data_IF_905697228452
#
_entry.id   IF_905697228452
#
_cell.length_a   1.000
_cell.length_b   1.000
_cell.length_c   1.000
_cell.angle_alpha   90.00
_cell.angle_beta   90.00
_cell.angle_gamma   90.00
#
_symmetry.space_group_name_H-M   'P 1'
#
loop_
_entity.id
_entity.type
_entity.pdbx_description
1 polymer ?
#
# COMPACT_ATOMS: atom_id res chain seq x y z
N UNK A 1 7.13 6.36 -13.37
CA UNK A 1 5.85 6.21 -13.00
C UNK A 1 6.09 6.06 -11.18
N UNK A 2 5.11 7.25 -10.63
CA UNK A 2 5.35 7.98 -9.27
C UNK A 2 4.91 6.93 -9.03
N UNK A 3 5.28 7.17 -7.11
CA UNK A 3 4.99 6.32 -6.19
C UNK A 3 3.19 6.56 -5.72
N UNK A 4 3.20 7.88 -6.11
CA UNK A 4 1.62 8.39 -6.07
C UNK A 4 0.73 7.70 -6.85
N UNK A 5 0.69 6.86 -8.08
CA UNK A 5 -0.03 6.46 -9.09
C UNK A 5 -0.74 5.21 -8.73
N UNK A 6 0.03 4.58 -7.52
CA UNK A 6 -0.40 2.89 -7.06
C UNK A 6 -1.52 3.25 -5.61
N UNK A 7 -2.08 4.74 -5.07
CA UNK A 7 -2.94 5.21 -4.02
C UNK A 7 -4.10 4.62 -4.70
N UNK A 8 -4.66 4.63 -5.22
CA UNK A 8 -5.90 4.07 -5.73
C UNK A 8 -6.35 2.36 -5.25
N UNK A 9 -4.87 1.77 -5.32
CA UNK A 9 -4.99 0.32 -5.38
C UNK A 9 -5.12 0.21 -3.75
N UNK A 10 -4.22 0.99 -2.51
CA UNK A 10 -3.97 0.63 -1.48
C UNK A 10 -5.07 0.65 -0.33
N UNK A 11 -5.20 -0.43 -0.13
CA UNK A 11 -6.30 -0.64 0.83
C UNK A 11 -6.45 0.54 2.14
N UNK A 12 -7.48 0.71 2.63
CA UNK A 12 -7.69 1.63 3.90
C UNK A 12 -6.54 1.11 5.22
N UNK A 13 -6.20 -0.37 5.72
CA UNK A 13 -5.60 -0.41 6.39
C UNK A 13 -3.95 0.12 6.19
N UNK A 14 -3.42 -0.65 4.92
CA UNK A 14 -2.03 0.05 4.54
C UNK A 14 -1.96 1.77 4.80
N UNK A 15 -3.00 2.10 4.01
CA UNK A 15 -2.90 3.99 4.19
C UNK A 15 -2.81 4.21 5.41
N UNK A 16 -3.56 3.42 6.69
CA UNK A 16 -2.92 4.07 8.07
C UNK A 16 -1.41 3.59 8.55
N UNK A 17 -1.20 2.35 8.33
CA UNK A 17 0.58 2.53 8.46
C UNK A 17 1.38 3.56 7.07
N UNK A 18 0.83 3.68 6.46
CA UNK A 18 1.99 4.97 5.10
C UNK A 18 2.05 5.68 6.70
N UNK A 19 1.05 6.54 6.69
CA UNK A 19 0.67 7.38 7.73
C UNK A 19 1.56 7.48 8.86
N UNK A 20 1.20 6.32 9.80
CA UNK A 20 2.12 6.43 10.71
C UNK A 20 3.75 5.98 10.31
N UNK A 21 4.17 5.39 9.32
CA UNK A 21 5.50 5.43 8.74
C UNK A 21 5.98 6.91 8.93
N UNK A 22 5.35 7.98 7.88
CA UNK A 22 6.10 9.07 8.04
C UNK A 22 5.82 9.97 9.27
N UNK A 23 4.71 9.73 10.26
CA UNK A 23 4.78 10.58 11.91
C UNK A 23 5.82 10.13 12.55
N UNK A 24 6.12 8.61 12.39
CA UNK A 24 7.59 7.93 13.54
C UNK A 24 8.84 9.28 12.79
N UNK A 25 9.12 9.65 11.54
CA UNK A 25 10.20 10.62 11.56
C UNK A 25 10.17 11.91 11.24
N UNK A 26 8.62 12.81 11.63
CA UNK A 26 8.38 13.77 11.67
C UNK A 26 7.07 14.00 11.76
N UNK A 27 6.98 15.56 12.40
CA UNK A 27 6.08 15.75 13.77
C UNK A 27 4.68 15.53 12.76
N UNK A 28 3.50 15.16 13.17
CA UNK A 28 2.10 15.51 13.02
C UNK A 28 1.46 16.72 12.21
N UNK A 29 2.49 17.89 13.03
CA UNK A 29 2.05 18.87 12.03
C UNK A 29 2.35 19.28 11.06
N UNK A 30 4.07 19.12 11.00
CA UNK A 30 4.93 18.82 9.64
C UNK A 30 4.14 17.88 8.57
N UNK A 31 3.80 16.90 8.73
CA UNK A 31 3.00 15.72 7.99
C UNK A 31 2.03 16.46 7.28
N UNK A 32 1.27 17.13 8.25
CA UNK A 32 -0.35 17.74 8.05
C UNK A 32 0.22 19.14 6.97
N UNK A 33 1.09 20.06 7.43
CA UNK A 33 1.68 20.83 6.47
C UNK A 33 1.92 20.55 4.79
N UNK A 34 2.64 19.21 4.35
CA UNK A 34 3.23 18.55 3.62
C UNK A 34 2.21 18.23 3.00
N UNK A 35 0.90 17.61 3.22
CA UNK A 35 -0.23 17.15 2.96
C UNK A 35 -1.45 17.60 2.31
N UNK A 36 -1.35 19.33 2.75
CA UNK A 36 -2.34 20.13 2.84
C UNK A 36 -3.48 19.94 3.76
N UNK A 37 -3.61 18.85 4.42
CA UNK A 37 -4.80 18.92 5.27
C UNK A 37 -4.45 19.24 7.01
N UNK A 38 -5.49 19.47 7.51
CA UNK A 38 -5.53 20.16 9.16
C UNK A 38 -4.57 18.92 10.50
N UNK A 39 -3.98 19.52 10.63
CA UNK A 39 -3.40 18.58 11.56
C UNK A 39 -4.55 17.65 12.39
N UNK A 40 -5.74 18.34 12.74
CA UNK A 40 -6.62 17.32 13.08
C UNK A 40 -7.17 15.98 13.00
N UNK A 41 -6.68 16.27 11.22
CA UNK A 41 -6.89 14.93 9.84
C UNK A 41 -6.19 14.40 10.22
N UNK A 42 -4.35 14.23 10.37
CA UNK A 42 -3.65 13.45 10.64
C UNK A 42 -3.77 12.48 11.74
N UNK A 43 -4.32 13.47 13.22
CA UNK A 43 -4.41 12.83 14.26
C UNK A 43 -6.17 11.61 14.15
N UNK A 44 -6.67 12.12 13.31
CA UNK A 44 -7.98 11.52 12.85
C UNK A 44 -7.61 9.90 11.99
N UNK A 45 -6.65 10.23 11.01
CA UNK A 45 -5.92 9.24 10.44
C UNK A 45 -4.88 8.70 11.79
N UNK A 46 -4.43 8.13 12.55
CA UNK A 46 -3.86 7.84 13.49
C UNK A 46 -4.35 7.09 14.48
N UNK A 47 -6.08 7.58 14.72
CA UNK A 47 -7.04 7.22 15.37
C UNK A 47 -7.46 5.99 14.46
N UNK A 48 -7.55 5.69 13.02
CA UNK A 48 -8.17 5.30 12.75
C UNK A 48 -9.64 5.61 12.49
N UNK A 49 -10.43 6.65 12.85
CA UNK A 49 -11.26 7.55 12.44
C UNK A 49 -11.68 7.60 11.31
N UNK A 50 -11.13 7.80 10.23
CA UNK A 50 -10.97 8.26 9.08
C UNK A 50 -10.19 7.77 8.12
N UNK A 51 -9.48 7.72 6.80
CA UNK A 51 -8.10 6.86 5.98
C UNK A 51 -8.24 8.67 5.38
N UNK A 52 -6.49 8.47 4.77
CA UNK A 52 -6.48 9.28 3.96
C UNK A 52 -6.98 8.49 2.34
N UNK A 53 -7.63 9.95 1.86
CA UNK A 53 -7.73 9.93 0.06
C UNK A 53 -7.04 9.35 -0.91
N UNK A 54 -7.43 8.73 -1.55
CA UNK A 54 -6.65 8.43 -3.03
C UNK A 54 -5.64 9.86 -3.11
N UNK A 55 -5.87 11.23 -3.61
CA UNK A 55 -5.29 12.16 -3.55
C UNK A 55 -4.75 12.40 -2.26
N UNK A 56 -5.09 12.31 -1.32
CA UNK A 56 -3.85 12.78 0.04
C UNK A 56 -2.86 11.10 0.24
N UNK A 57 -3.21 10.28 0.02
CA UNK A 57 -2.13 9.65 -0.11
C UNK A 57 -1.07 9.28 -1.23
N UNK A 58 -1.02 9.73 -2.55
CA UNK A 58 -0.74 9.97 -3.31
C UNK A 58 0.64 11.21 -2.80
N UNK A 59 -0.12 12.34 -2.36
CA UNK A 59 0.67 13.11 -2.22
C UNK A 59 1.49 12.50 -0.65
N UNK A 60 1.30 11.82 -0.03
CA UNK A 60 2.30 11.07 1.14
C UNK A 60 3.06 10.35 0.40
N UNK A 61 2.99 9.35 -0.69
CA UNK A 61 3.70 8.88 -1.39
C UNK A 61 5.04 9.23 -2.12
N UNK A 62 4.43 10.62 -2.47
CA UNK A 62 5.17 11.89 -3.21
C UNK A 62 6.51 12.04 -2.31
N UNK A 63 5.95 12.32 -1.35
CA UNK A 63 6.89 13.04 -0.30
C UNK A 63 7.77 12.13 0.82
N UNK A 64 7.63 10.53 0.72
CA UNK A 64 8.42 9.50 1.27
C UNK A 64 10.12 10.20 1.23
N UNK A 65 10.73 9.90 2.21
CA UNK A 65 12.16 10.16 1.96
C UNK A 65 12.77 8.81 1.66
N UNK A 66 14.28 8.82 1.69
CA UNK A 66 15.12 7.40 1.11
C UNK A 66 14.82 6.66 2.50
N UNK A 67 14.76 7.49 3.88
CA UNK A 67 14.85 6.21 5.28
C UNK A 67 13.18 5.79 5.46
N UNK A 68 12.67 6.27 4.36
CA UNK A 68 11.11 5.99 4.85
C UNK A 68 10.59 4.75 3.90
N UNK A 69 11.33 4.57 2.78
CA UNK A 69 11.08 4.30 1.24
C UNK A 69 10.90 2.54 1.49
N UNK A 70 11.74 2.11 2.22
CA UNK A 70 11.50 0.48 2.34
C UNK A 70 10.77 0.20 3.04
N UNK A 71 10.22 0.80 3.71
CA UNK A 71 9.22 0.46 4.74
C UNK A 71 7.71 0.57 4.17
N UNK A 72 7.56 1.67 3.43
CA UNK A 72 6.54 2.27 2.90
C UNK A 72 6.34 1.44 1.70
N UNK A 73 7.35 0.68 0.81
CA UNK A 73 7.07 -0.31 0.10
C UNK A 73 7.12 -1.66 0.37
N UNK A 74 7.54 -1.86 1.90
CA UNK A 74 7.03 -2.77 2.63
C UNK A 74 5.66 -3.01 2.72
N UNK A 75 4.70 -2.24 3.10
CA UNK A 75 3.67 -1.70 3.38
C UNK A 75 2.62 -2.31 1.91
N UNK A 76 3.15 -1.53 0.78
CA UNK A 76 2.52 -1.67 -0.22
C UNK A 76 2.80 -3.64 -0.67
N UNK A 77 3.56 -3.96 -0.25
CA UNK A 77 3.58 -5.41 -1.05
C UNK A 77 2.90 -6.55 0.18
N UNK A 78 3.08 -5.99 1.24
CA UNK A 78 2.51 -6.60 2.53
C UNK A 78 0.70 -6.58 1.81
N UNK A 79 0.92 -5.95 2.03
CA UNK A 79 -1.19 -5.19 1.39
C UNK A 79 -1.90 -5.91 -0.23
N UNK A 80 -1.02 -5.51 -1.52
CA UNK A 80 -0.97 -6.46 -2.21
C UNK A 80 -1.34 -8.29 -1.87
N UNK A 81 -0.05 -8.50 -1.58
CA UNK A 81 -0.17 -9.83 -0.95
C UNK A 81 -1.32 -10.16 -0.60
N UNK A 82 -1.73 -9.93 0.30
CA UNK A 82 -3.08 -10.25 1.57
C UNK A 82 -4.19 -10.26 0.20
N UNK A 83 -4.48 -9.25 -0.36
CA UNK A 83 -5.72 -9.34 -1.54
C UNK A 83 -5.31 -10.20 -1.89
N UNK A 84 -3.86 -10.94 -2.80
CA UNK A 84 -3.57 -11.83 -3.69
C UNK A 84 -4.69 -13.40 -3.29
N UNK A 85 -3.60 -13.17 -1.75
CA UNK A 85 -3.87 -14.31 -0.71
C UNK A 85 -5.63 -15.11 -0.74
N UNK A 86 -6.49 -13.61 -0.67
CA UNK A 86 -7.63 -13.96 -0.30
C UNK A 86 -8.17 -14.32 -1.82
N UNK A 87 -7.83 -13.66 -2.83
CA UNK A 87 -8.79 -14.25 -3.72
C UNK A 87 -7.77 -15.84 -4.29
N UNK A 88 -7.10 -15.85 -4.58
CA UNK A 88 -6.44 -17.60 -4.45
C UNK A 88 -7.09 -18.11 -3.21
N UNK A 89 -7.53 -17.89 -2.52
CA UNK A 89 -8.50 -18.71 -1.59
C UNK A 89 -10.11 -19.18 -2.17
N UNK A 90 -10.51 -17.76 -2.95
CA UNK A 90 -11.70 -17.64 -3.32
C UNK A 90 -12.02 -18.87 -4.20
N UNK A 91 -10.83 -18.73 -5.25
CA UNK A 91 -10.89 -19.96 -6.56
C UNK A 91 -10.75 -21.19 -6.08
N UNK A 92 -9.63 -21.34 -4.83
CA UNK A 92 -9.57 -22.48 -4.29
C UNK A 92 -10.69 -23.20 -3.93
N UNK A 93 -11.60 -22.65 -3.08
CA UNK A 93 -12.88 -22.74 -2.70
C UNK A 93 -14.17 -23.15 -3.16
N UNK A 94 -13.82 -22.52 -4.85
CA UNK A 94 -14.67 -22.72 -5.85
C UNK A 94 -14.24 -24.12 -6.52
N UNK A 95 -13.44 -24.75 -6.37
CA UNK A 95 -12.76 -26.31 -6.50
C UNK A 95 -12.74 -26.04 -8.03
N UNK A 96 -12.36 -24.51 -8.63
CA UNK A 96 -12.00 -24.58 -10.10
C UNK A 96 -10.51 -24.47 -10.83
N UNK A 97 -10.39 -25.76 -10.72
CA UNK A 97 -8.90 -26.60 -10.99
C UNK A 97 -8.41 -25.50 -11.77
N UNK A 98 -8.86 -25.21 -13.04
CA UNK A 98 -7.98 -24.81 -14.29
C UNK A 98 -8.06 -23.49 -14.09
N UNK A 99 -9.32 -22.67 -13.75
CA UNK A 99 -8.83 -21.27 -12.85
C UNK A 99 -7.46 -20.84 -11.85
N UNK A 100 -7.57 -22.01 -11.20
CA UNK A 100 -5.86 -22.27 -10.36
C UNK A 100 -4.98 -22.11 -10.87
N UNK A 101 -4.74 -23.04 -12.15
CA UNK A 101 -4.14 -22.97 -12.77
C UNK A 101 -3.45 -22.21 -13.86
N UNK A 102 -4.19 -21.54 -14.09
CA UNK A 102 -4.31 -19.79 -14.95
C UNK A 102 -3.79 -19.26 -14.17
N UNK A 103 -3.94 -18.89 -12.55
CA UNK A 103 -3.38 -17.91 -11.87
C UNK A 103 -2.15 -17.93 -11.24
N UNK A 104 -1.69 -19.24 -10.81
CA UNK A 104 -0.51 -20.07 -10.60
C UNK A 104 0.19 -19.89 -11.57
N UNK A 105 0.18 -19.63 -13.32
CA UNK A 105 0.41 -19.82 -14.12
C UNK A 105 1.43 -18.21 -14.81
N UNK A 106 0.47 -17.29 -14.19
CA UNK A 106 0.52 -15.67 -14.57
C UNK A 106 1.50 -15.38 -13.32
N UNK A 107 1.68 -15.87 -11.82
CA UNK A 107 1.82 -15.27 -10.61
C UNK A 107 3.54 -15.98 -10.81
N UNK A 108 3.85 -17.06 -11.48
CA UNK A 108 5.34 -17.55 -11.86
C UNK A 108 6.05 -16.54 -12.58
N UNK A 109 4.93 -16.02 -13.90
CA UNK A 109 5.88 -15.36 -14.89
C UNK A 109 6.11 -13.88 -14.21
N UNK A 110 5.13 -13.53 -12.74
CA UNK A 110 5.33 -12.22 -11.71
C UNK A 110 6.92 -12.59 -11.35
N UNK A 111 6.82 -13.81 -10.77
CA UNK A 111 8.21 -14.11 -9.85
C UNK A 111 9.23 -14.09 -10.33
N UNK A 112 9.56 -14.69 -12.02
CA UNK A 112 10.42 -14.99 -13.05
C UNK A 112 11.00 -13.31 -13.30
N UNK A 113 10.41 -12.41 -13.46
CA UNK A 113 10.69 -10.89 -14.11
C UNK A 113 11.41 -10.33 -12.74
N UNK A 114 10.87 -11.10 -11.33
CA UNK A 114 11.49 -10.31 -10.03
C UNK A 114 13.09 -10.78 -10.08
N UNK A 115 13.22 -12.52 -10.28
CA UNK A 115 14.75 -12.40 -10.45
C UNK A 115 15.44 -12.16 -11.64
N UNK A 116 14.93 -11.74 -12.65
CA UNK A 116 15.73 -11.72 -13.96
C UNK A 116 16.25 -9.83 -13.91
N UNK A 117 15.69 -9.46 -12.61
CA UNK A 117 16.38 -7.86 -12.12
C UNK A 117 17.45 -7.66 -11.07
N UNK A 118 17.62 -9.45 -10.84
CA UNK A 118 19.14 -8.90 -9.71
C UNK A 118 20.48 -9.40 -10.63
#
# INVERSE_FOLDING_TARGET
MSLGDVAKWVSKDARYKIIEVLVSTRSARTLASQLGVSHTVINKYLKRKTHPSDETLARALNIVEEYERKRVLQILVEDILEALTILVNEIKDSGDKDLLEYISSKLISVLEAIKEDE
#
